data_IF_781076622642
#
_entry.id   IF_781076622642
#
_cell.length_a   1.000
_cell.length_b   1.000
_cell.length_c   1.000
_cell.angle_alpha   90.00
_cell.angle_beta   90.00
_cell.angle_gamma   90.00
#
_symmetry.space_group_name_H-M   'P 1'
#
loop_
_entity.id
_entity.type
_entity.pdbx_description
1 polymer ?
#
# COMPACT_ATOMS: atom_id res chain seq x y z
N UNK A 1 9.91 24.96 2.32
CA UNK A 1 10.23 24.46 0.87
C UNK A 1 10.74 22.79 1.55
N UNK A 2 11.06 22.39 0.13
CA UNK A 2 11.43 20.67 0.02
C UNK A 2 13.34 21.14 0.46
N UNK A 3 14.01 19.98 0.94
CA UNK A 3 15.19 20.14 1.10
C UNK A 3 15.26 19.25 0.19
N UNK A 4 17.27 19.52 -0.21
CA UNK A 4 17.51 19.02 -1.29
C UNK A 4 17.62 17.51 -1.68
N UNK A 5 17.50 16.52 -0.67
CA UNK A 5 16.78 15.10 -0.62
C UNK A 5 15.33 14.77 -0.61
N UNK A 6 14.78 15.91 -0.36
CA UNK A 6 13.13 15.24 -0.82
C UNK A 6 12.81 16.30 -2.68
N UNK A 7 13.91 17.02 -2.94
CA UNK A 7 13.31 17.69 -3.99
C UNK A 7 14.26 16.16 -5.01
N UNK A 8 15.32 15.63 -4.18
CA UNK A 8 16.03 14.52 -5.79
C UNK A 8 15.05 13.46 -5.76
N UNK A 9 14.35 13.09 -4.57
CA UNK A 9 13.37 11.94 -4.81
C UNK A 9 12.41 12.40 -5.54
N UNK A 10 11.58 13.01 -5.40
CA UNK A 10 10.70 13.71 -6.61
C UNK A 10 11.22 13.97 -7.83
N UNK A 11 12.19 14.78 -8.08
CA UNK A 11 12.60 14.65 -9.56
C UNK A 11 13.11 13.18 -9.77
N UNK A 12 13.78 12.38 -9.32
CA UNK A 12 13.56 10.81 -10.09
C UNK A 12 12.73 10.28 -10.03
N UNK A 13 11.41 10.36 -8.87
CA UNK A 13 10.47 9.74 -9.04
C UNK A 13 9.76 9.49 -10.14
N UNK A 14 9.48 10.71 -10.29
CA UNK A 14 8.31 11.32 -11.71
C UNK A 14 9.16 11.63 -12.99
N UNK A 15 10.29 11.39 -12.83
CA UNK A 15 11.03 11.13 -14.12
C UNK A 15 10.96 10.00 -14.88
N UNK A 16 10.68 8.72 -13.99
CA UNK A 16 10.40 7.37 -14.10
C UNK A 16 9.79 6.81 -15.26
N UNK A 17 9.57 6.36 -16.27
CA UNK A 17 8.30 6.05 -17.01
C UNK A 17 7.47 4.90 -15.71
N UNK A 18 6.07 4.92 -16.33
CA UNK A 18 5.41 3.85 -15.73
C UNK A 18 5.43 2.80 -16.59
N UNK A 19 5.73 1.34 -15.67
CA UNK A 19 5.51 0.10 -16.11
C UNK A 19 4.94 -0.66 -15.83
N UNK A 20 4.17 -1.77 -16.28
CA UNK A 20 3.54 -2.69 -16.02
C UNK A 20 4.51 -3.91 -15.21
N UNK A 21 4.05 -4.33 -13.42
CA UNK A 21 4.76 -5.39 -13.44
C UNK A 21 3.61 -6.68 -13.00
N UNK A 22 4.15 -7.87 -13.27
CA UNK A 22 3.40 -9.25 -12.87
C UNK A 22 4.09 -9.62 -11.73
N UNK A 23 4.77 -9.13 -10.89
CA UNK A 23 5.36 -9.80 -9.69
C UNK A 23 3.97 -10.28 -8.50
N UNK A 24 3.36 -9.87 -8.38
CA UNK A 24 2.28 -9.60 -7.43
C UNK A 24 1.56 -10.51 -7.84
N UNK A 25 1.00 -10.59 -9.48
CA UNK A 25 0.04 -11.77 -9.93
C UNK A 25 0.78 -13.16 -10.36
N UNK A 26 2.20 -13.37 -10.24
CA UNK A 26 2.61 -14.22 -10.49
C UNK A 26 2.71 -15.54 -9.39
N UNK A 27 2.96 -14.18 -7.57
CA UNK A 27 3.41 -15.03 -6.56
C UNK A 27 1.89 -15.44 -6.23
N UNK A 28 0.71 -14.34 -6.54
CA UNK A 28 -0.41 -15.26 -6.14
C UNK A 28 -0.86 -16.73 -6.49
N UNK A 29 -1.11 -16.69 -7.99
CA UNK A 29 -0.53 -17.20 -8.39
C UNK A 29 0.18 -18.74 -8.05
N UNK A 30 1.35 -18.77 -7.71
CA UNK A 30 1.82 -19.65 -7.04
C UNK A 30 1.59 -20.26 -5.78
N UNK A 31 0.92 -19.41 -4.79
CA UNK A 31 0.12 -19.77 -3.54
C UNK A 31 -0.97 -20.48 -4.07
N UNK A 32 -1.84 -19.81 -5.09
CA UNK A 32 -3.52 -20.56 -5.28
C UNK A 32 -3.59 -21.59 -5.74
N UNK A 33 -2.15 -22.00 -6.52
CA UNK A 33 -1.69 -23.13 -7.00
C UNK A 33 -1.44 -24.32 -5.81
N UNK A 34 -0.77 -23.62 -4.68
CA UNK A 34 -0.07 -24.94 -3.50
C UNK A 34 -1.70 -24.56 -2.74
N UNK A 35 -2.52 -24.07 -2.47
CA UNK A 35 -3.49 -24.22 -1.72
C UNK A 35 -4.73 -24.38 -2.15
N UNK A 36 -4.78 -25.03 -3.42
CA UNK A 36 -5.90 -25.69 -4.17
C UNK A 36 -7.10 -26.58 -3.19
N UNK A 37 -8.09 -26.00 -2.58
CA UNK A 37 -8.99 -26.97 -2.17
C UNK A 37 -9.58 -26.48 -0.89
N UNK A 38 -8.55 -25.26 -0.24
CA UNK A 38 -8.63 -24.91 0.98
C UNK A 38 -9.44 -23.54 0.97
N UNK A 39 -10.09 -23.33 2.05
CA UNK A 39 -10.97 -22.65 2.50
C UNK A 39 -10.68 -20.91 1.51
N UNK A 40 -11.20 -20.13 1.44
CA UNK A 40 -11.26 -19.29 0.39
C UNK A 40 -10.09 -17.78 1.19
N UNK A 41 -10.56 -17.96 2.56
CA UNK A 41 -9.86 -17.02 2.93
C UNK A 41 -9.02 -17.44 3.89
N UNK A 42 -8.29 -18.18 3.95
CA UNK A 42 -7.17 -18.95 4.08
C UNK A 42 -6.21 -18.57 3.07
N UNK A 43 -6.91 -19.51 2.34
CA UNK A 43 -5.76 -19.52 0.51
C UNK A 43 -5.60 -17.99 0.10
N UNK A 44 -6.69 -16.79 0.56
CA UNK A 44 -6.46 -15.59 0.10
C UNK A 44 -5.25 -14.96 1.17
N UNK A 45 -5.23 -15.58 2.81
CA UNK A 45 -4.19 -15.32 3.65
C UNK A 45 -2.91 -15.35 3.44
N UNK A 46 -2.87 -17.12 2.40
CA UNK A 46 -1.58 -16.83 2.33
C UNK A 46 -0.91 -16.78 1.37
N UNK A 47 -1.64 -16.23 0.17
CA UNK A 47 -1.50 -15.62 -0.87
C UNK A 47 -0.84 -14.43 -0.32
N UNK A 48 -1.34 -13.76 0.62
CA UNK A 48 -0.86 -12.09 1.14
C UNK A 48 0.39 -13.03 1.53
N UNK A 49 0.28 -13.62 2.54
CA UNK A 49 1.53 -13.89 3.21
C UNK A 49 2.98 -14.15 1.99
N UNK A 50 2.17 -15.27 0.91
CA UNK A 50 3.80 -15.87 -0.21
C UNK A 50 4.33 -14.01 -0.44
N UNK A 51 3.49 -13.16 -0.68
CA UNK A 51 3.60 -11.67 -1.69
C UNK A 51 4.56 -11.17 -0.57
N UNK A 52 4.41 -11.06 0.56
CA UNK A 52 4.99 -10.19 1.63
C UNK A 52 6.49 -11.02 1.82
N UNK A 53 6.83 -12.69 1.81
CA UNK A 53 7.70 -12.75 2.05
C UNK A 53 8.93 -13.09 0.59
N UNK A 54 7.86 -12.75 -0.40
CA UNK A 54 8.48 -13.09 -1.64
C UNK A 54 8.88 -11.69 -2.71
N UNK A 55 8.18 -10.53 -2.45
CA UNK A 55 8.33 -9.89 -3.38
C UNK A 55 9.83 -9.00 -3.05
N UNK A 56 9.95 -8.07 -4.66
CA UNK A 56 11.46 -7.82 -4.74
C UNK A 56 11.28 -6.22 -3.59
N UNK A 57 12.43 -6.35 -2.27
CA UNK A 57 12.70 -5.29 -1.78
C UNK A 57 13.22 -3.95 -2.85
N UNK A 58 12.86 -2.93 -3.16
CA UNK A 58 13.90 -2.06 -3.82
C UNK A 58 13.87 -0.81 -2.28
N UNK A 59 14.98 0.33 -2.67
CA UNK A 59 15.20 1.06 -1.47
C UNK A 59 16.06 2.34 -2.31
N UNK A 60 15.49 3.49 -2.29
CA UNK A 60 16.40 4.64 -2.98
C UNK A 60 16.96 5.09 -1.80
N UNK A 61 18.36 5.49 -2.26
CA UNK A 61 19.58 5.58 -1.06
C UNK A 61 19.43 6.88 -0.44
N UNK A 62 18.73 7.79 -0.99
CA UNK A 62 18.35 9.02 -0.10
C UNK A 62 17.13 9.28 0.87
N UNK A 63 16.32 8.36 0.39
CA UNK A 63 14.84 8.00 0.77
C UNK A 63 14.84 7.92 3.04
N UNK A 64 14.41 8.27 3.41
CA UNK A 64 14.62 8.23 4.80
C UNK A 64 13.19 6.96 5.60
N UNK A 65 12.55 6.48 4.95
CA UNK A 65 11.75 5.78 4.75
C UNK A 65 11.38 4.41 4.35
N UNK A 66 11.59 3.00 4.50
CA UNK A 66 11.81 1.65 3.56
C UNK A 66 10.11 1.61 3.25
N UNK A 67 9.94 1.07 2.47
CA UNK A 67 8.79 0.29 1.68
C UNK A 67 8.16 0.49 0.09
N UNK A 68 8.00 -0.39 -0.51
CA UNK A 68 7.87 -0.72 -1.85
C UNK A 68 6.94 -1.71 -2.12
N UNK A 69 5.55 -1.38 -3.00
CA UNK A 69 4.62 -2.38 -3.47
C UNK A 69 5.62 -3.10 -4.57
N UNK A 70 6.14 -2.54 -5.71
CA UNK A 70 6.09 -3.25 -6.74
C UNK A 70 7.62 -2.99 -6.95
N UNK A 71 8.28 -3.56 -7.89
CA UNK A 71 10.16 -4.15 -8.44
C UNK A 71 10.41 -2.80 -8.70
N UNK A 72 10.02 -1.55 -8.99
CA UNK A 72 10.08 -0.18 -9.77
C UNK A 72 9.17 0.85 -9.09
N UNK A 73 9.71 2.18 -8.74
CA UNK A 73 8.41 3.34 -8.42
C UNK A 73 7.43 3.61 -9.50
N UNK A 74 6.32 3.71 -9.19
CA UNK A 74 5.31 3.92 -10.00
C UNK A 74 4.94 2.59 -10.74
N UNK A 75 5.25 1.45 -10.81
CA UNK A 75 4.60 0.46 -11.79
C UNK A 75 3.48 0.12 -11.32
N UNK A 76 2.31 -0.44 -12.47
CA UNK A 76 1.63 -0.72 -12.48
C UNK A 76 0.96 -2.41 -12.16
N UNK A 77 0.53 -2.34 -11.14
CA UNK A 77 -0.04 -3.93 -10.67
C UNK A 77 -1.15 -4.65 -11.79
N UNK A 78 -1.16 -5.66 -12.32
CA UNK A 78 -2.01 -6.52 -12.67
C UNK A 78 -2.67 -7.53 -11.49
N UNK A 79 -4.20 -7.84 -11.65
CA UNK A 79 -4.64 -8.25 -10.87
C UNK A 79 -5.85 -9.29 -11.65
N UNK A 80 -4.94 -10.05 -12.48
CA UNK A 80 -5.78 -11.09 -12.90
C UNK A 80 -6.99 -12.02 -12.22
N UNK A 81 -6.51 -12.06 -10.67
CA UNK A 81 -7.54 -13.04 -9.51
C UNK A 81 -8.77 -11.95 -9.58
N UNK A 82 -9.39 -10.77 -10.10
CA UNK A 82 -10.12 -9.80 -9.91
C UNK A 82 -10.84 -10.20 -11.14
N UNK A 83 -10.07 -9.86 -12.16
CA UNK A 83 -10.39 -10.04 -13.61
C UNK A 83 -9.49 -10.20 -14.69
N UNK A 84 -9.03 -11.28 -14.98
CA UNK A 84 -8.24 -11.56 -16.14
C UNK A 84 -8.24 -11.19 -17.72
N UNK A 85 -9.47 -10.66 -18.08
CA UNK A 85 -9.89 -10.82 -19.52
C UNK A 85 -9.54 -9.31 -19.60
N UNK A 86 -10.25 -8.25 -18.85
CA UNK A 86 -9.82 -6.83 -19.63
C UNK A 86 -7.86 -6.28 -19.64
N UNK A 87 -7.26 -7.01 -18.82
CA UNK A 87 -5.82 -7.34 -18.86
C UNK A 87 -5.49 -7.97 -20.57
N UNK A 88 -5.80 -8.90 -20.92
CA UNK A 88 -5.60 -9.82 -22.13
C UNK A 88 -6.04 -9.03 -22.90
N UNK A 89 -7.32 -8.25 -23.00
CA UNK A 89 -7.64 -7.57 -24.50
C UNK A 89 -6.76 -6.27 -24.43
N UNK A 90 -6.58 -5.60 -23.63
CA UNK A 90 -5.33 -4.43 -23.53
C UNK A 90 -3.82 -4.19 -23.21
N UNK A 91 -3.36 -5.64 -23.65
CA UNK A 91 -2.21 -6.11 -23.04
C UNK A 91 -0.85 -4.97 -24.13
N UNK A 92 -1.73 -5.05 -26.03
CA UNK A 92 -0.94 -4.19 -26.49
C UNK A 92 -1.29 -3.04 -26.21
N UNK A 93 -2.41 -2.45 -26.03
CA UNK A 93 -2.93 -1.27 -25.70
C UNK A 93 -2.13 -0.48 -24.79
N UNK A 94 -1.44 -1.34 -23.82
CA UNK A 94 -0.96 0.07 -22.34
C UNK A 94 -0.23 1.02 -22.97
N UNK A 95 1.05 0.98 -24.51
CA UNK A 95 1.68 1.56 -24.08
C UNK A 95 1.21 2.83 -24.90
N UNK A 96 0.18 2.78 -25.95
CA UNK A 96 -0.31 3.70 -26.87
C UNK A 96 -1.43 3.94 -26.65
N UNK A 97 -2.22 3.61 -25.38
CA UNK A 97 -3.64 3.89 -25.57
C UNK A 97 -3.40 5.61 -25.19
N UNK A 98 -4.76 6.20 -24.94
CA UNK A 98 -4.52 7.51 -25.06
C UNK A 98 -4.27 8.04 -23.51
N UNK A 99 -5.13 7.25 -22.79
CA UNK A 99 -4.57 7.84 -20.93
C UNK A 99 -4.08 6.79 -20.43
N UNK A 100 -3.69 7.11 -19.40
CA UNK A 100 -2.94 6.11 -18.09
C UNK A 100 -2.05 5.10 -19.28
N UNK A 101 -1.19 5.58 -19.82
CA UNK A 101 -0.02 4.85 -20.76
C UNK A 101 1.16 4.06 -19.73
N UNK A 102 0.93 3.12 -19.94
CA UNK A 102 1.93 1.81 -19.00
C UNK A 102 2.71 1.37 -20.08
N UNK A 103 4.67 1.46 -20.14
CA UNK A 103 5.06 0.44 -20.67
C UNK A 103 5.21 -1.07 -20.24
N UNK A 104 5.08 -2.12 -21.29
CA UNK A 104 5.15 -3.68 -20.75
C UNK A 104 6.17 -4.36 -21.51
N UNK A 105 6.97 -5.04 -21.14
CA UNK A 105 7.76 -5.77 -21.94
C UNK A 105 7.24 -6.86 -22.93
N UNK A 106 7.48 -7.40 -23.96
CA UNK A 106 7.23 -8.58 -24.56
C UNK A 106 7.16 -9.71 -23.96
N UNK A 107 7.90 -10.07 -22.80
CA UNK A 107 8.37 -11.16 -22.37
C UNK A 107 6.95 -10.81 -21.05
N UNK A 108 7.01 -10.05 -20.64
CA UNK A 108 5.58 -10.07 -19.52
C UNK A 108 4.15 -10.57 -20.45
N UNK A 109 4.08 -9.70 -21.41
CA UNK A 109 3.07 -10.09 -22.64
C UNK A 109 2.66 -11.45 -22.59
N UNK A 110 3.91 -11.94 -23.32
CA UNK A 110 4.09 -13.72 -23.17
C UNK A 110 3.94 -14.37 -22.14
N UNK A 111 4.08 -14.10 -20.93
CA UNK A 111 4.11 -14.58 -19.75
C UNK A 111 2.36 -14.62 -19.16
N UNK A 112 1.93 -13.33 -19.55
CA UNK A 112 0.76 -13.18 -19.22
C UNK A 112 -0.35 -14.24 -19.93
N UNK A 113 -0.06 -14.25 -21.37
CA UNK A 113 -0.76 -14.69 -22.31
C UNK A 113 -0.81 -16.36 -22.22
N UNK A 114 0.52 -16.99 -21.82
CA UNK A 114 0.82 -18.12 -21.75
C UNK A 114 0.52 -18.67 -20.01
N UNK A 115 0.64 -17.88 -19.09
CA UNK A 115 0.80 -19.07 -18.15
C UNK A 115 0.12 -18.04 -16.99
N UNK A 116 -0.56 -16.85 -16.80
CA UNK A 116 -1.34 -16.12 -15.88
C UNK A 116 -2.69 -15.89 -16.68
N UNK A 117 -3.03 -15.38 -17.45
CA UNK A 117 -4.56 -15.66 -18.22
C UNK A 117 -5.22 -17.34 -18.07
N UNK A 118 -4.41 -17.89 -19.12
CA UNK A 118 -4.98 -19.65 -18.80
C UNK A 118 -5.09 -20.09 -17.00
N UNK A 119 -4.48 -19.63 -16.00
CA UNK A 119 -4.81 -19.88 -15.21
C UNK A 119 -5.68 -19.64 -14.49
N UNK A 120 -5.89 -18.05 -14.10
CA UNK A 120 -6.73 -17.63 -13.92
C UNK A 120 -7.90 -17.40 -14.52
N UNK A 121 -8.63 -17.47 -15.74
CA UNK A 121 -9.56 -17.79 -16.72
C UNK A 121 -10.40 -18.77 -16.02
N UNK A 122 -11.86 -18.10 -15.90
CA UNK A 122 -12.60 -19.12 -15.17
C UNK A 122 -12.49 -19.49 -13.56
N UNK A 123 -11.69 -18.56 -13.19
CA UNK A 123 -11.78 -19.70 -11.38
C UNK A 123 -11.43 -17.36 -10.98
N UNK A 124 -11.32 -16.07 -11.75
CA UNK A 124 -11.32 -15.03 -10.95
C UNK A 124 -12.60 -14.28 -10.16
N UNK A 125 -12.41 -13.88 -9.65
CA UNK A 125 -13.35 -12.87 -8.89
C UNK A 125 -14.62 -12.66 -10.02
N UNK A 126 -14.38 -11.83 -11.17
CA UNK A 126 -15.29 -11.68 -12.25
C UNK A 126 -16.34 -12.83 -12.48
N UNK A 127 -15.36 -14.12 -12.63
CA UNK A 127 -16.46 -15.03 -13.20
C UNK A 127 -16.93 -15.73 -12.56
N UNK A 128 -16.90 -15.63 -11.01
CA UNK A 128 -17.62 -15.63 -9.26
C UNK A 128 -18.82 -14.87 -9.66
N UNK A 129 -18.41 -13.96 -9.44
CA UNK A 129 -19.65 -12.53 -9.76
C UNK A 129 -20.50 -13.01 -11.04
N UNK A 130 -20.09 -13.03 -12.38
CA UNK A 130 -20.88 -13.27 -13.32
C UNK A 130 -21.91 -14.22 -13.40
N UNK A 131 -21.29 -15.33 -13.07
CA UNK A 131 -22.57 -16.69 -12.73
C UNK A 131 -23.32 -17.05 -11.95
N UNK A 132 -23.23 -15.74 -10.90
CA UNK A 132 -24.28 -15.48 -9.65
C UNK A 132 -25.35 -14.24 -10.08
N UNK A 133 -25.11 -13.34 -11.29
CA UNK A 133 -25.93 -12.46 -11.95
C UNK A 133 -27.36 -12.83 -12.27
N UNK A 134 -28.46 -12.41 -11.49
CA UNK A 134 -29.24 -13.01 -12.62
C UNK A 134 -29.83 -12.16 -14.06
N UNK A 135 -29.99 -13.03 -14.69
CA UNK A 135 -30.08 -12.56 -16.52
C UNK A 135 -31.04 -11.28 -16.35
N UNK A 136 -31.97 -10.65 -15.60
CA UNK A 136 -32.17 -8.93 -15.96
C UNK A 136 -30.88 -7.76 -15.46
N UNK A 137 -30.31 -8.22 -14.50
CA UNK A 137 -28.88 -7.46 -13.99
C UNK A 137 -28.06 -7.76 -14.93
N UNK A 138 -28.23 -8.76 -15.77
CA UNK A 138 -26.84 -8.44 -16.75
C UNK A 138 -27.81 -7.44 -18.45
N UNK A 139 -28.49 -7.94 -18.61
CA UNK A 139 -29.57 -7.15 -19.38
C UNK A 139 -29.82 -5.58 -18.86
N UNK A 140 -30.02 -5.25 -18.07
CA UNK A 140 -29.77 -3.81 -17.22
C UNK A 140 -28.78 -3.01 -17.76
N UNK A 141 -27.47 -4.45 -17.22
CA UNK A 141 -25.65 -3.40 -17.38
C UNK A 141 -25.67 -2.77 -18.52
N UNK A 142 -26.28 -3.47 -19.38
CA UNK A 142 -25.84 -3.33 -20.89
C UNK A 142 -26.40 -2.02 -21.30
N UNK A 143 -27.68 -1.47 -20.38
CA UNK A 143 -27.98 0.21 -20.93
C UNK A 143 -26.73 1.13 -20.26
N UNK A 144 -25.61 0.68 -19.89
CA UNK A 144 -24.62 1.25 -19.34
C UNK A 144 -25.29 2.95 -18.60
N UNK A 145 -26.16 2.84 -17.99
CA UNK A 145 -27.09 3.49 -17.02
C UNK A 145 -26.19 3.49 -15.58
N UNK A 146 -26.23 2.49 -14.96
CA UNK A 146 -25.33 1.90 -13.78
C UNK A 146 -24.48 0.61 -14.06
N UNK A 147 -23.58 0.36 -13.02
CA UNK A 147 -22.84 -0.78 -13.22
C UNK A 147 -22.69 -1.20 -12.22
N UNK A 148 -23.22 -2.86 -11.87
CA UNK A 148 -23.21 -3.86 -10.71
C UNK A 148 -21.99 -3.61 -9.51
N UNK A 149 -20.85 -3.97 -10.35
CA UNK A 149 -19.68 -3.98 -9.86
C UNK A 149 -18.80 -3.57 -10.50
N UNK A 150 -17.43 -3.58 -9.93
CA UNK A 150 -16.00 -2.74 -10.66
C UNK A 150 -15.17 -3.83 -10.40
N UNK A 151 -14.62 -5.00 -11.22
CA UNK A 151 -13.87 -5.90 -10.99
C UNK A 151 -12.33 -5.88 -11.64
N UNK A 152 -12.12 -4.74 -12.31
CA UNK A 152 -10.64 -4.47 -12.55
C UNK A 152 -9.58 -4.77 -11.84
N UNK A 153 -9.99 -4.53 -10.53
CA UNK A 153 -8.80 -4.44 -9.34
C UNK A 153 -9.65 -4.66 -8.57
N UNK A 154 -8.81 -4.66 -7.27
CA UNK A 154 -9.76 -4.94 -5.71
C UNK A 154 -10.26 -3.24 -5.25
N UNK A 155 -11.10 -3.82 -4.58
CA UNK A 155 -11.82 -2.42 -3.42
C UNK A 155 -11.30 -2.35 -2.39
N UNK A 156 -11.06 -0.95 -2.19
CA UNK A 156 -10.24 -0.29 -1.30
C UNK A 156 -11.34 0.23 -0.50
N UNK A 157 -11.21 1.46 -0.54
CA UNK A 157 -12.22 2.25 0.25
C UNK A 157 -12.44 2.14 1.78
N UNK A 158 -11.58 2.21 2.28
CA UNK A 158 -11.20 1.78 3.63
C UNK A 158 -10.40 2.49 4.58
N UNK A 159 -10.30 2.95 5.62
CA UNK A 159 -9.39 3.27 6.79
C UNK A 159 -8.55 1.84 7.57
N UNK A 160 -7.37 1.68 7.64
CA UNK A 160 -7.18 1.13 8.61
C UNK A 160 -6.84 1.96 10.03
N UNK A 161 -7.42 0.80 11.07
CA UNK A 161 -7.21 1.41 12.60
C UNK A 161 -5.83 1.42 12.65
N UNK A 162 -5.07 2.65 12.08
CA UNK A 162 -3.47 2.98 12.53
C UNK A 162 -3.61 3.54 14.05
N UNK A 163 -4.24 3.98 14.85
CA UNK A 163 -4.33 3.95 16.33
C UNK A 163 -4.07 2.97 16.93
N UNK A 164 -5.34 1.46 16.65
CA UNK A 164 -4.63 0.27 17.39
C UNK A 164 -3.57 -0.01 17.16
N UNK A 165 -3.25 0.05 15.84
CA UNK A 165 -1.57 -0.19 15.31
C UNK A 165 -0.50 0.18 16.17
N UNK A 166 -0.62 1.74 16.04
CA UNK A 166 0.38 2.29 16.38
C UNK A 166 0.38 2.33 18.12
N UNK A 167 -0.63 2.01 18.83
CA UNK A 167 -0.40 1.95 20.40
C UNK A 167 -0.27 0.63 21.31
N UNK A 168 -0.52 -0.28 20.31
CA UNK A 168 -0.29 -1.97 20.95
C UNK A 168 0.53 -2.53 20.18
N UNK A 169 0.66 -2.21 18.68
CA UNK A 169 2.22 -3.31 18.02
C UNK A 169 1.45 -4.26 17.55
N UNK A 170 2.42 -5.16 16.60
CA UNK A 170 1.53 -6.28 15.53
C UNK A 170 1.44 -7.55 16.58
N UNK A 171 2.69 -7.41 17.68
CA UNK A 171 2.85 -8.48 17.95
C UNK A 171 1.89 -8.89 19.74
N UNK A 172 0.98 -7.77 20.37
CA UNK A 172 0.16 -7.84 20.92
C UNK A 172 -1.21 -8.25 20.07
N UNK A 173 -1.46 -8.02 19.31
CA UNK A 173 -2.88 -8.61 18.45
C UNK A 173 -2.56 -9.69 17.80
N UNK A 174 -1.57 -10.09 17.46
CA UNK A 174 -1.36 -11.44 17.34
C UNK A 174 -1.10 -12.42 18.09
N UNK A 175 -1.43 -12.18 19.61
CA UNK A 175 -1.00 -12.88 20.62
C UNK A 175 -2.89 -13.11 20.87
N UNK A 176 -3.32 -11.89 20.42
CA UNK A 176 -5.02 -11.45 21.05
C UNK A 176 -5.54 -12.60 19.73
N UNK A 177 -5.29 -12.61 18.15
CA UNK A 177 -5.68 -13.85 17.09
C UNK A 177 -5.61 -14.69 17.44
N UNK A 178 -4.29 -15.47 18.08
CA UNK A 178 -3.59 -16.70 18.47
C UNK A 178 -4.45 -17.67 19.59
N UNK A 179 -5.32 -16.55 20.49
CA UNK A 179 -6.18 -16.76 21.48
C UNK A 179 -7.56 -17.14 21.16
N UNK A 180 -7.93 -16.24 19.98
CA UNK A 180 -8.93 -16.56 19.65
C UNK A 180 -9.23 -17.36 18.63
N UNK A 181 -8.62 -17.81 18.16
CA UNK A 181 -8.40 -18.88 16.92
C UNK A 181 -8.39 -20.22 17.52
N UNK A 182 -7.69 -19.86 19.44
CA UNK A 182 -7.88 -21.33 19.71
C UNK A 182 -9.31 -22.14 19.98
N UNK A 183 -9.91 -20.48 20.67
CA UNK A 183 -11.30 -20.15 21.38
C UNK A 183 -12.24 -20.89 20.14
N UNK A 184 -11.99 -20.83 19.26
CA UNK A 184 -12.91 -20.87 18.02
C UNK A 184 -12.27 -21.32 17.01
N UNK A 185 -11.70 -22.56 17.20
CA UNK A 185 -10.80 -23.19 15.83
C UNK A 185 -11.66 -23.46 14.59
N UNK A 186 -13.21 -23.32 15.12
CA UNK A 186 -14.13 -24.02 13.37
C UNK A 186 -14.47 -22.57 12.88
N UNK A 187 -13.83 -21.66 13.03
CA UNK A 187 -13.58 -19.84 12.57
C UNK A 187 -12.29 -19.66 11.79
N UNK A 188 -12.42 -19.92 10.28
CA UNK A 188 -11.24 -19.60 9.33
C UNK A 188 -10.52 -18.41 9.45
N UNK A 189 -11.32 -17.63 9.65
CA UNK A 189 -10.79 -15.99 10.22
C UNK A 189 -10.02 -15.68 11.26
N UNK A 190 -10.06 -15.66 12.01
CA UNK A 190 -9.28 -16.13 13.15
C UNK A 190 -7.54 -16.77 12.76
N UNK A 191 -7.93 -17.80 11.89
CA UNK A 191 -6.59 -18.53 11.60
C UNK A 191 -5.99 -17.93 10.25
N UNK A 192 -6.97 -17.22 9.31
CA UNK A 192 -6.52 -16.26 8.20
C UNK A 192 -5.70 -15.08 9.04
N UNK A 193 -5.87 -14.75 10.23
CA UNK A 193 -5.65 -13.58 11.14
C UNK A 193 -4.37 -13.78 11.46
N UNK A 194 -4.12 -14.81 12.24
CA UNK A 194 -2.41 -15.27 12.66
C UNK A 194 -1.67 -15.40 11.42
N UNK A 195 -2.02 -16.25 10.62
CA UNK A 195 -1.43 -16.26 9.03
C UNK A 195 -0.65 -14.90 8.67
N UNK A 196 -1.17 -13.57 8.25
CA UNK A 196 -1.26 -11.96 8.17
C UNK A 196 -0.34 -11.71 9.06
N UNK A 197 -1.12 -11.82 9.91
CA UNK A 197 -0.48 -10.85 11.58
C UNK A 197 1.50 -11.45 11.19
N UNK A 198 1.60 -12.70 11.29
CA UNK A 198 3.00 -13.28 11.61
C UNK A 198 3.65 -12.75 9.75
N UNK A 199 2.90 -12.77 8.72
CA UNK A 199 3.63 -12.87 7.74
C UNK A 199 4.03 -11.21 7.80
N UNK A 200 3.25 -9.91 8.42
CA UNK A 200 3.47 -8.24 8.42
C UNK A 200 4.73 -8.51 9.20
N UNK A 201 4.93 -9.23 10.26
CA UNK A 201 5.68 -9.29 11.18
C UNK A 201 7.81 -9.63 10.65
N UNK A 202 7.33 -10.24 9.69
CA UNK A 202 8.20 -11.10 8.55
C UNK A 202 8.48 -9.97 7.89
N UNK A 203 7.79 -9.59 7.20
CA UNK A 203 7.81 -8.48 6.22
C UNK A 203 8.54 -7.15 6.65
N UNK A 204 7.96 -6.61 8.07
CA UNK A 204 9.13 -5.69 8.41
C UNK A 204 10.44 -6.13 8.88
N UNK A 205 10.65 -7.43 9.28
CA UNK A 205 12.04 -8.05 9.75
C UNK A 205 12.95 -7.60 8.13
N UNK A 206 12.23 -8.40 7.26
CA UNK A 206 12.87 -8.48 5.71
C UNK A 206 13.47 -6.86 5.55
N UNK A 207 12.77 -6.26 5.88
CA UNK A 207 13.13 -4.59 5.64
C UNK A 207 14.32 -4.16 6.50
N UNK A 208 14.21 -4.80 7.56
CA UNK A 208 15.03 -4.04 8.40
C UNK A 208 16.88 -5.41 8.08
N UNK A 209 16.30 -6.71 7.69
CA UNK A 209 17.52 -7.04 6.63
C UNK A 209 18.37 -6.52 5.77
N UNK A 210 17.43 -6.10 5.40
CA UNK A 210 17.82 -5.26 3.99
C UNK A 210 18.96 -4.22 4.50
N UNK A 211 17.95 -3.10 4.64
CA UNK A 211 18.78 -1.86 5.45
C UNK A 211 20.12 -2.08 6.45
N UNK A 212 20.23 -3.47 7.12
CA UNK A 212 21.36 -3.65 7.94
C UNK A 212 22.36 -4.49 6.58
N UNK A 213 21.91 -4.97 5.57
CA UNK A 213 23.23 -4.65 4.74
C UNK A 213 23.40 -3.56 3.69
N UNK A 214 22.83 -2.83 3.56
CA UNK A 214 22.77 -1.38 3.35
C UNK A 214 23.85 -0.43 4.26
N UNK A 215 24.20 -0.93 5.22
CA UNK A 215 25.05 -0.44 6.45
C UNK A 215 26.28 -0.52 5.90
N UNK A 216 26.45 -1.79 5.43
CA UNK A 216 27.67 -2.34 5.12
C UNK A 216 28.29 -1.48 4.12
N UNK A 217 27.59 -1.20 3.18
CA UNK A 217 28.27 -1.33 1.93
C UNK A 217 28.23 0.71 1.90
N UNK A 218 27.45 1.18 2.33
CA UNK A 218 28.04 2.91 2.29
C UNK A 218 28.80 3.62 3.43
N UNK A 219 29.65 4.30 2.67
CA UNK A 219 31.42 4.87 3.12
C UNK A 219 30.41 6.21 3.68
N UNK A 220 29.20 7.13 3.40
CA UNK A 220 28.90 8.24 3.95
C UNK A 220 28.39 7.52 5.67
N UNK A 221 29.21 8.72 6.37
CA UNK A 221 28.82 8.36 7.44
C UNK A 221 27.47 9.10 8.52
N UNK A 222 27.20 10.48 7.57
CA UNK A 222 25.74 10.31 8.07
C UNK A 222 24.41 9.30 7.48
N UNK A 223 24.86 9.18 5.99
CA UNK A 223 24.06 8.28 5.64
C UNK A 223 23.87 6.89 6.40
N UNK A 224 25.01 6.29 6.79
CA UNK A 224 25.25 5.47 7.59
C UNK A 224 24.77 5.14 8.71
N UNK A 225 24.48 7.01 9.82
CA UNK A 225 23.71 7.05 11.34
C UNK A 225 22.65 6.61 10.82
N UNK A 226 21.98 7.22 9.56
CA UNK A 226 20.59 7.51 9.40
C UNK A 226 20.07 5.88 8.91
N UNK A 227 20.84 4.78 8.66
CA UNK A 227 20.61 3.58 8.21
C UNK A 227 20.53 3.07 9.43
N UNK A 228 21.70 2.75 10.19
CA UNK A 228 21.87 2.28 11.15
C UNK A 228 20.10 2.78 12.61
N UNK A 229 20.01 4.05 12.58
CA UNK A 229 18.69 4.47 13.05
C UNK A 229 17.21 3.67 12.31
N UNK A 230 17.33 3.82 11.05
CA UNK A 230 16.16 3.21 10.62
C UNK A 230 16.50 1.72 11.20
N UNK A 231 17.00 0.80 11.11
CA UNK A 231 17.57 -0.45 11.03
C UNK A 231 16.59 -0.80 12.73
N UNK A 232 17.20 -0.08 13.56
CA UNK A 232 16.43 0.03 15.16
C UNK A 232 15.08 -0.01 14.89
N UNK A 233 14.59 1.29 14.39
CA UNK A 233 13.34 1.52 13.97
C UNK A 233 12.39 0.15 13.28
N UNK A 234 13.12 -0.12 12.37
CA UNK A 234 12.49 -1.22 11.78
C UNK A 234 12.12 -2.84 12.76
N UNK A 235 13.76 -3.12 13.68
CA UNK A 235 13.50 -4.24 14.55
C UNK A 235 12.00 -4.57 15.44
N UNK A 236 12.23 -2.97 16.01
CA UNK A 236 11.08 -2.33 16.91
C UNK A 236 9.81 -2.55 16.75
N UNK A 237 9.30 -1.62 15.55
CA UNK A 237 8.07 -1.89 15.11
C UNK A 237 7.41 -3.12 14.36
N UNK A 238 8.39 -3.81 13.98
CA UNK A 238 7.97 -5.36 14.07
C UNK A 238 7.02 -6.00 14.12
N UNK A 239 7.20 -5.89 16.05
CA UNK A 239 6.26 -6.22 16.71
C UNK A 239 5.67 -5.10 17.73
N UNK A 240 6.83 -4.40 18.64
CA UNK A 240 6.47 -3.08 19.52
C UNK A 240 5.62 -2.16 18.66
N UNK A 241 4.47 -1.61 20.14
CA UNK A 241 4.26 -0.02 19.52
C UNK A 241 4.94 0.74 19.48
N UNK A 242 4.78 1.89 18.45
CA UNK A 242 5.86 2.85 18.03
C UNK A 242 5.60 3.85 19.12
N UNK A 243 6.74 4.53 19.47
CA UNK A 243 6.99 6.01 20.37
C UNK A 243 7.28 7.15 20.15
N UNK A 244 7.99 7.73 19.10
CA UNK A 244 7.95 8.26 18.26
C UNK A 244 7.74 8.49 16.75
N UNK A 245 7.35 9.95 16.28
CA UNK A 245 6.90 10.30 14.79
C UNK A 245 7.58 9.15 13.63
N UNK A 246 9.07 9.00 13.88
CA UNK A 246 9.88 8.03 12.51
C UNK A 246 8.73 6.95 13.05
N UNK A 247 9.11 6.07 14.65
CA UNK A 247 8.46 4.89 14.24
C UNK A 247 6.89 4.62 14.09
N UNK A 248 6.55 5.79 14.16
CA UNK A 248 4.51 5.95 13.23
C UNK A 248 4.39 6.13 12.37
N UNK A 249 5.51 6.69 11.29
CA UNK A 249 5.17 7.05 10.30
C UNK A 249 5.84 5.70 9.36
N UNK A 250 6.75 5.12 9.53
CA UNK A 250 7.33 3.79 8.71
C UNK A 250 6.29 2.76 9.37
N UNK A 251 5.86 2.38 10.31
CA UNK A 251 4.91 1.31 11.15
C UNK A 251 3.23 1.76 9.82
N UNK A 252 3.14 3.14 9.87
CA UNK A 252 1.55 3.13 9.10
C UNK A 252 2.10 3.10 7.59
N UNK A 253 2.90 3.40 6.69
CA UNK A 253 3.21 3.43 5.60
C UNK A 253 3.70 1.51 5.70
N UNK A 254 3.81 0.74 5.98
CA UNK A 254 4.50 -0.61 5.58
C UNK A 254 3.20 -1.02 6.05
N UNK A 255 2.53 -0.97 7.08
CA UNK A 255 0.55 -1.41 7.11
C UNK A 255 0.01 -0.94 5.82
N UNK A 256 -0.33 0.11 5.32
CA UNK A 256 -0.68 0.62 4.29
C UNK A 256 0.14 -0.07 2.92
N UNK A 257 1.31 -0.68 2.91
CA UNK A 257 1.93 -1.42 1.78
C UNK A 257 1.37 -2.90 1.85
N UNK A 258 1.04 -3.36 3.04
CA UNK A 258 0.59 -4.86 3.07
C UNK A 258 -1.27 -4.67 2.89
N UNK A 259 -1.56 -3.72 3.24
CA UNK A 259 -3.18 -3.70 2.74
C UNK A 259 -3.35 -3.68 1.12
N UNK A 260 -2.02 -2.55 0.13
CA UNK A 260 -1.59 -2.76 -0.94
C UNK A 260 -1.62 -4.09 -1.66
N UNK A 261 -0.73 -5.13 -1.14
CA UNK A 261 -0.26 -6.05 -1.72
C UNK A 261 -1.31 -6.63 -0.85
N UNK A 262 -2.20 -7.25 -0.73
CA UNK A 262 -3.97 -7.64 -0.31
C UNK A 262 -4.64 -7.82 -1.67
N UNK A 263 -5.12 -6.25 -1.85
CA UNK A 263 -6.29 -6.31 -2.90
C UNK A 263 -5.66 -5.53 -3.98
N UNK A 264 -4.76 -4.83 -4.04
CA UNK A 264 -4.45 -4.18 -5.15
C UNK A 264 -5.23 -3.07 -5.23
N UNK A 265 -5.93 -2.47 -3.79
CA UNK A 265 -7.52 -1.44 -3.84
C UNK A 265 -6.87 -0.27 -4.06
N UNK A 266 -7.54 0.42 -4.22
CA UNK A 266 -7.58 2.15 -4.28
C UNK A 266 -8.75 2.80 -3.16
N UNK A 267 -8.11 4.07 -2.83
CA UNK A 267 -8.73 4.58 -1.62
C UNK A 267 -8.89 3.85 -0.07
N UNK A 268 -7.59 3.33 -0.07
CA UNK A 268 -7.33 3.19 0.93
C UNK A 268 -6.81 4.57 2.01
N UNK A 269 -7.33 5.36 2.59
CA UNK A 269 -7.53 6.40 3.29
C UNK A 269 -6.59 6.52 4.51
N UNK A 270 -5.44 7.64 4.58
CA UNK A 270 -4.64 7.72 5.78
C UNK A 270 -5.44 8.65 7.17
N UNK A 271 -6.84 8.90 6.59
CA UNK A 271 -7.81 9.28 7.58
C UNK A 271 -7.44 10.49 8.37
N UNK A 272 -7.12 10.66 9.46
CA UNK A 272 -7.00 12.07 10.23
C UNK A 272 -5.82 11.63 10.99
N UNK A 273 -4.82 11.74 10.41
CA UNK A 273 -3.25 11.68 10.24
C UNK A 273 -2.80 12.38 11.28
N UNK A 274 -3.12 13.81 11.19
CA UNK A 274 -2.88 14.91 12.30
C UNK A 274 -3.62 14.48 13.60
N UNK A 275 -4.62 13.40 13.81
CA UNK A 275 -5.23 13.05 15.51
C UNK A 275 -4.02 12.19 16.08
N UNK A 276 -3.86 10.97 14.91
CA UNK A 276 -3.12 9.71 15.66
C UNK A 276 -2.29 9.96 15.84
N UNK A 277 -1.42 10.75 15.05
CA UNK A 277 0.21 10.75 15.59
C UNK A 277 0.32 12.19 16.11
N UNK A 278 -0.79 12.78 16.68
CA UNK A 278 -0.48 14.13 17.33
C UNK A 278 0.30 13.47 18.61
N UNK A 279 0.25 12.58 19.09
CA UNK A 279 0.96 12.46 20.56
C UNK A 279 2.87 11.77 20.56
N UNK A 280 2.76 10.96 19.05
CA UNK A 280 4.17 10.60 18.07
C UNK A 280 4.92 11.80 18.06
N UNK A 281 4.45 12.46 17.06
CA UNK A 281 4.75 13.72 17.32
C UNK A 281 5.22 14.64 18.04
N UNK A 282 4.57 14.94 19.48
CA UNK A 282 4.44 15.79 20.88
C UNK A 282 6.04 15.29 20.92
N UNK A 283 6.24 14.13 21.50
CA UNK A 283 7.18 12.58 21.99
C UNK A 283 8.43 13.00 21.08
N UNK A 284 8.67 13.48 19.77
CA UNK A 284 9.63 13.69 18.79
C UNK A 284 10.07 15.13 18.90
N UNK A 285 9.06 16.17 19.45
CA UNK A 285 9.86 17.59 19.97
C UNK A 285 9.89 17.74 21.33
N UNK A 286 9.62 16.70 22.66
CA UNK A 286 9.80 16.28 23.34
C UNK A 286 11.46 16.12 23.48
N UNK A 287 11.73 14.88 22.94
CA UNK A 287 13.33 14.60 22.74
C UNK A 287 14.06 15.43 21.86
N UNK A 288 13.48 16.55 21.69
CA UNK A 288 14.71 17.45 20.93
C UNK A 288 14.97 17.44 19.23
N UNK A 289 14.46 16.59 18.92
CA UNK A 289 14.36 16.75 17.33
C UNK A 289 14.11 17.36 16.59
N UNK A 290 14.63 18.19 15.54
CA UNK A 290 14.72 19.31 14.88
C UNK A 290 13.32 19.42 14.12
N UNK A 291 12.68 20.43 13.96
CA UNK A 291 11.23 21.01 13.24
C UNK A 291 12.07 20.53 11.57
N UNK A 292 12.61 21.21 10.97
CA UNK A 292 13.33 21.04 9.56
C UNK A 292 13.37 19.35 9.28
N UNK A 293 14.15 18.70 10.57
CA UNK A 293 14.15 17.05 10.45
C UNK A 293 12.60 16.06 10.22
N UNK A 294 11.71 16.53 11.10
CA UNK A 294 10.28 16.07 11.40
C UNK A 294 9.90 16.62 10.04
N UNK A 295 9.93 18.03 9.33
CA UNK A 295 9.47 18.01 8.01
C UNK A 295 10.22 17.32 7.19
N UNK A 296 11.62 17.28 6.89
CA UNK A 296 11.70 16.23 5.81
C UNK A 296 11.12 15.21 5.63
N UNK A 297 11.20 14.13 7.11
CA UNK A 297 10.73 13.30 7.32
C UNK A 297 9.25 13.05 6.48
N UNK A 298 8.38 13.95 7.03
CA UNK A 298 6.87 13.87 6.70
C UNK A 298 6.72 14.53 4.96
N UNK A 299 7.94 15.09 4.21
CA UNK A 299 8.21 15.18 2.94
C UNK A 299 8.38 13.65 2.19
N UNK A 300 9.40 12.97 2.87
CA UNK A 300 9.62 11.55 2.19
C UNK A 300 8.10 10.88 2.66
N UNK A 301 7.56 10.63 3.26
CA UNK A 301 6.13 9.80 3.82
C UNK A 301 4.93 10.57 2.38
N UNK A 302 4.69 11.82 2.32
CA UNK A 302 4.78 12.17 0.79
C UNK A 302 4.90 11.81 -0.25
N UNK A 303 6.02 11.83 -0.30
CA UNK A 303 6.52 11.19 -1.62
C UNK A 303 6.61 9.76 -1.84
N UNK A 304 6.12 9.19 -0.50
CA UNK A 304 5.72 7.17 -0.57
C UNK A 304 4.66 7.37 -1.41
N UNK A 305 3.58 7.83 -0.60
CA UNK A 305 2.49 8.01 -1.60
C UNK A 305 2.02 8.14 -2.89
N UNK A 306 2.95 9.19 -3.50
CA UNK A 306 3.45 8.82 -5.27
C UNK A 306 3.86 7.75 -5.99
N UNK A 307 4.22 6.50 -5.09
CA UNK A 307 5.15 5.78 -5.50
C UNK A 307 4.29 4.62 -5.97
N UNK A 308 2.78 4.88 -5.60
CA UNK A 308 1.92 3.85 -5.94
C UNK A 308 0.86 4.50 -6.91
N UNK A 309 0.54 3.66 -8.21
CA UNK A 309 0.12 4.40 -9.25
C UNK A 309 -0.72 3.06 -9.64
N UNK A 310 -2.31 2.97 -10.39
CA UNK A 310 -2.88 1.87 -10.45
C UNK A 310 -3.35 1.91 -11.61
N UNK A 311 -2.93 0.60 -12.54
CA UNK A 311 -3.06 -0.13 -13.41
C UNK A 311 -4.61 -0.24 -14.16
N UNK A 312 -5.45 0.47 -14.93
CA UNK A 312 -6.92 0.34 -14.43
C UNK A 312 -7.15 0.00 -16.02
N UNK A 313 -8.54 -0.54 -16.11
CA UNK A 313 -9.15 -0.62 -17.81
C UNK A 313 -9.00 0.87 -18.43
N UNK A 314 -9.32 0.44 -20.10
CA UNK A 314 -9.20 1.85 -20.67
C UNK A 314 -10.79 2.29 -20.15
N UNK A 315 -11.47 1.55 -20.09
CA UNK A 315 -12.87 2.28 -19.51
C UNK A 315 -13.03 2.65 -18.39
N UNK A 316 -12.35 2.57 -17.00
CA UNK A 316 -12.38 2.78 -15.71
C UNK A 316 -11.10 4.12 -16.25
N UNK A 317 -10.37 4.30 -17.41
CA UNK A 317 -9.56 5.35 -17.18
C UNK A 317 -10.23 6.09 -17.93
N UNK A 318 -11.11 6.50 -18.42
CA UNK A 318 -12.13 7.49 -18.65
C UNK A 318 -12.58 8.36 -17.84
N UNK A 319 -13.17 7.25 -16.69
CA UNK A 319 -13.17 8.40 -15.66
C UNK A 319 -12.58 8.72 -14.62
N UNK A 320 -11.20 8.10 -14.62
CA UNK A 320 -10.03 8.17 -13.29
C UNK A 320 -8.90 8.70 -13.56
N UNK A 321 -8.54 8.45 -15.09
CA UNK A 321 -7.43 8.67 -15.26
C UNK A 321 -6.30 10.38 -15.05
N UNK A 322 -5.16 10.07 -14.28
CA UNK A 322 -4.98 11.39 -13.99
C UNK A 322 -5.13 11.73 -12.38
N UNK A 323 -6.20 10.92 -11.92
CA UNK A 323 -6.51 11.02 -10.43
C UNK A 323 -6.01 10.33 -9.71
N UNK A 324 -5.77 10.49 -8.33
CA UNK A 324 -4.34 9.86 -7.15
C UNK A 324 -5.21 8.64 -6.77
N UNK A 325 -4.22 8.39 -6.36
CA UNK A 325 -5.04 6.61 -6.04
C UNK A 325 -6.05 7.07 -4.69
N UNK A 326 -5.62 7.71 -4.35
CA UNK A 326 -6.89 7.84 -2.91
C UNK A 326 -6.33 7.64 -2.15
N UNK A 327 -5.03 8.52 -1.16
CA UNK A 327 -4.53 8.28 -0.25
C UNK A 327 -5.61 9.24 0.72
N UNK A 328 -6.30 9.36 1.41
CA UNK A 328 -7.19 10.55 1.79
C UNK A 328 -6.31 11.07 2.94
N UNK A 329 -6.16 11.95 3.14
CA UNK A 329 -5.78 12.70 4.74
C UNK A 329 -6.67 14.15 4.99
N UNK A 330 -6.91 13.76 6.13
CA UNK A 330 -7.93 14.84 7.03
C UNK A 330 -7.20 15.37 8.08
N UNK A 331 -7.39 16.66 7.97
CA UNK A 331 -6.54 17.19 8.86
C UNK A 331 -7.75 18.68 9.61
N UNK A 332 -7.26 18.74 11.22
CA UNK A 332 -8.69 19.87 11.95
C UNK A 332 -10.02 18.97 12.35
N UNK A 333 -10.88 19.40 12.42
CA UNK A 333 -12.02 18.65 12.91
C UNK A 333 -12.32 19.38 14.32
N UNK A 334 -13.51 18.58 14.90
CA UNK A 334 -13.75 18.19 16.12
C UNK A 334 -13.44 16.73 16.74
N UNK A 335 -13.71 16.72 17.97
CA UNK A 335 -13.74 15.79 18.55
C UNK A 335 -15.55 15.50 19.09
N UNK A 336 -15.41 13.70 19.98
CA UNK A 336 -16.54 13.55 19.77
C UNK A 336 -17.32 14.75 21.07
N UNK A 337 -16.67 15.25 21.76
CA UNK A 337 -17.48 16.65 22.56
C UNK A 337 -17.84 17.68 21.69
N UNK A 338 -17.50 17.52 19.84
CA UNK A 338 -17.47 18.92 19.63
C UNK A 338 -16.77 20.29 19.58
N UNK A 339 -15.75 20.36 20.53
CA UNK A 339 -14.11 20.93 20.43
C UNK A 339 -13.44 20.55 19.32
N UNK A 340 -12.80 21.49 18.66
CA UNK A 340 -11.66 21.93 17.59
C UNK A 340 -10.89 21.55 18.18
N UNK A 341 -10.54 20.05 16.98
CA UNK A 341 -8.84 18.95 17.65
C UNK A 341 -8.07 19.39 16.62
N UNK A 342 -7.88 20.79 16.31
CA UNK A 342 -6.67 21.37 15.14
C UNK A 342 -5.58 21.65 16.08
N UNK A 343 -4.45 21.03 15.66
CA UNK A 343 -3.15 21.12 16.44
C UNK A 343 -1.65 21.84 15.45
N UNK A 344 -0.98 22.12 16.42
CA UNK A 344 0.58 22.30 15.12
C UNK A 344 0.52 21.26 13.87
N UNK A 345 0.43 19.90 14.11
CA UNK A 345 0.81 18.44 13.26
C UNK A 345 -0.11 19.00 12.13
N UNK A 346 -1.87 19.57 12.66
CA UNK A 346 -2.30 19.87 11.49
C UNK A 346 -1.85 21.02 10.29
N UNK A 347 -1.49 21.98 10.80
CA UNK A 347 -0.57 23.12 10.27
C UNK A 347 0.52 22.42 8.99
N UNK A 348 1.10 21.75 10.13
CA UNK A 348 2.32 21.34 9.64
C UNK A 348 2.28 20.19 8.55
N UNK A 349 0.91 19.30 8.25
CA UNK A 349 1.09 18.63 7.34
C UNK A 349 0.25 19.60 6.47
N UNK A 350 -0.47 20.65 6.16
CA UNK A 350 -0.74 21.85 5.49
C UNK A 350 0.25 22.45 4.87
N UNK A 351 1.38 22.67 5.15
CA UNK A 351 2.20 23.51 4.94
C UNK A 351 3.79 22.53 4.06
N UNK A 352 3.66 21.25 4.34
CA UNK A 352 4.27 20.22 3.44
C UNK A 352 3.50 20.01 2.14
N UNK A 353 2.22 19.86 2.60
CA UNK A 353 1.12 19.66 1.38
C UNK A 353 1.45 21.08 -0.07
N UNK A 354 1.53 22.35 0.43
CA UNK A 354 1.82 23.58 -0.08
C UNK A 354 3.14 23.15 -0.45
N UNK A 355 4.12 23.23 0.09
CA UNK A 355 5.45 22.78 -0.38
C UNK A 355 5.83 21.54 -1.22
N UNK A 356 5.29 20.41 -1.17
CA UNK A 356 5.51 19.67 -1.82
C UNK A 356 4.76 19.60 -3.28
N UNK A 357 3.80 20.40 -3.38
CA UNK A 357 2.53 20.21 -4.18
C UNK A 357 2.61 19.02 -5.06
N UNK A 358 2.68 17.84 -4.37
CA UNK A 358 2.11 16.36 -4.83
C UNK A 358 1.01 15.95 -5.33
N UNK A 359 0.44 15.01 -6.00
CA UNK A 359 -1.13 14.90 -6.18
C UNK A 359 -1.71 13.88 -5.16
N UNK A 360 -0.68 13.55 -4.20
CA UNK A 360 -1.27 12.56 -3.15
C UNK A 360 -0.02 12.92 -1.71
N UNK A 361 -0.85 12.84 -0.83
CA UNK A 361 -2.16 12.88 -0.40
C UNK A 361 -3.15 13.82 -0.39
N UNK A 362 -4.45 13.25 -0.89
CA UNK A 362 -5.66 14.05 -1.29
C UNK A 362 -5.42 14.80 0.30
N UNK A 363 -5.78 16.15 0.87
CA UNK A 363 -5.84 16.72 1.93
C UNK A 363 -6.89 17.17 1.93
N UNK A 364 -7.90 17.11 2.59
CA UNK A 364 -8.92 17.49 3.22
C UNK A 364 -9.07 18.09 4.55
N UNK A 365 -9.59 19.55 4.55
CA UNK A 365 -9.71 20.08 5.83
C UNK A 365 -10.70 20.61 6.23
N UNK A 366 -10.98 20.26 7.38
CA UNK A 366 -12.21 20.11 7.98
C UNK A 366 -12.53 20.97 8.89
N UNK A 367 -13.41 22.36 9.14
CA UNK A 367 -13.64 23.03 10.03
C UNK A 367 -14.89 22.88 10.67
#
# INVERSE_FOLDING_TARGET
MLTKRTQTIKDSLFAQPRKVTMERARLYMESYKKTEGEVPIIRRAKALQHVLENHKIIFDENDLLVGNRTDSPRAGVVSPEMSPYWIMDELDAFPIRQQDRFDISEEDKTYYREVLYPFWRKRSLNDWYSRHLESEVVEAQKTKIFAVAQTDKGQGHIICDFPLILSRGYKVILEEAQSLSTQHPDNPFYQAAVIVLKAVIAYVHRYEEFVQAAIGSTSDAQRKAELTRLAKILRRIAEDPARDLYEALQLVWLTELALQHESNASSISLGRMDQYLWPYYRASIAAGERDGDIRELIQCFYLKTNTIVFLRSTESAQFFAGFPSGFNLVVGCIDAEGKDCTNDLSYLLLDIQKDTRLPQPNLSLRI
#
